data_IF_519905288104
#
_entry.id   IF_519905288104
#
_cell.length_a   1.000
_cell.length_b   1.000
_cell.length_c   1.000
_cell.angle_alpha   90.00
_cell.angle_beta   90.00
_cell.angle_gamma   90.00
#
_symmetry.space_group_name_H-M   'P 1'
#
loop_
_entity.id
_entity.type
_entity.pdbx_description
1 polymer ?
#
# COMPACT_ATOMS: atom_id res chain seq x y z
N UNK A 1 5.43 -10.97 -4.80
CA UNK A 1 4.46 -10.04 -4.85
C UNK A 1 5.56 -8.36 -4.36
N UNK A 2 6.09 -8.66 -3.35
CA UNK A 2 7.49 -7.78 -3.16
C UNK A 2 7.95 -6.77 -4.11
N UNK A 3 8.66 -7.75 -5.28
CA UNK A 3 9.24 -6.97 -6.39
C UNK A 3 8.23 -6.40 -7.65
N UNK A 4 7.17 -7.39 -7.84
CA UNK A 4 5.87 -6.02 -8.97
C UNK A 4 5.25 -5.34 -8.19
N UNK A 5 4.74 -5.57 -6.62
CA UNK A 5 4.26 -4.41 -5.90
C UNK A 5 5.54 -3.30 -6.15
N UNK A 6 6.96 -3.11 -6.10
CA UNK A 6 7.68 -2.17 -6.03
C UNK A 6 7.89 -1.48 -6.69
N UNK A 7 7.57 -2.04 -7.96
CA UNK A 7 7.73 -1.52 -9.19
C UNK A 7 6.65 -0.72 -9.88
N UNK A 8 5.28 -1.03 -9.21
CA UNK A 8 4.56 -0.29 -9.24
C UNK A 8 4.15 1.16 -8.50
N UNK A 9 4.83 0.75 -7.19
CA UNK A 9 5.08 1.98 -6.12
C UNK A 9 6.04 3.01 -7.25
N UNK A 10 7.05 2.77 -7.88
CA UNK A 10 7.97 3.67 -8.47
C UNK A 10 7.15 4.03 -9.46
N UNK A 11 6.25 3.59 -10.35
CA UNK A 11 5.79 3.97 -11.32
C UNK A 11 4.41 5.00 -10.90
N UNK A 12 4.00 4.95 -9.71
CA UNK A 12 2.80 5.98 -9.36
C UNK A 12 3.20 6.83 -8.09
N UNK A 13 4.51 6.83 -8.46
CA UNK A 13 5.50 8.01 -6.81
C UNK A 13 4.48 9.50 -6.82
N UNK A 14 4.02 9.39 -5.93
CA UNK A 14 3.44 10.62 -5.78
C UNK A 14 3.87 11.66 -4.60
N UNK A 15 3.12 12.74 -4.42
CA UNK A 15 3.84 13.70 -3.39
C UNK A 15 2.98 13.15 -2.31
N UNK A 16 3.65 13.79 -0.98
CA UNK A 16 3.68 13.27 0.35
C UNK A 16 2.40 14.56 0.63
N UNK A 17 2.15 13.83 1.67
CA UNK A 17 0.21 14.80 1.89
C UNK A 17 1.01 15.69 3.00
N UNK A 18 0.70 16.81 3.02
CA UNK A 18 1.01 18.35 3.68
C UNK A 18 0.94 17.95 4.82
N UNK A 19 2.22 17.81 5.82
CA UNK A 19 1.95 17.61 7.53
C UNK A 19 3.46 16.53 7.78
N UNK A 20 3.18 15.37 6.65
CA UNK A 20 3.79 14.34 7.25
C UNK A 20 5.17 13.71 7.10
N UNK A 21 6.04 14.02 7.75
CA UNK A 21 7.70 13.83 7.01
C UNK A 21 7.96 12.29 8.24
N UNK A 22 7.81 11.76 6.97
CA UNK A 22 8.32 9.99 7.36
C UNK A 22 9.44 9.72 6.20
N UNK A 23 10.24 9.61 6.90
CA UNK A 23 11.91 9.68 5.99
C UNK A 23 11.76 8.18 5.02
N UNK A 24 11.59 7.13 5.49
CA UNK A 24 11.59 6.27 5.15
C UNK A 24 10.29 5.76 4.55
N UNK A 25 9.24 6.53 4.14
CA UNK A 25 8.31 5.90 3.40
C UNK A 25 8.13 6.90 1.89
N UNK A 26 7.41 6.02 1.15
CA UNK A 26 7.69 6.51 -0.82
C UNK A 26 6.24 6.90 -0.27
N UNK A 27 5.73 7.65 -0.72
CA UNK A 27 4.06 8.26 -1.16
C UNK A 27 3.82 7.68 -2.28
N UNK A 28 2.78 7.38 -2.76
CA UNK A 28 2.33 7.26 -3.96
C UNK A 28 0.77 7.70 -4.07
N UNK A 29 0.35 7.73 -5.61
CA UNK A 29 -1.40 8.11 -5.86
C UNK A 29 -2.34 6.84 -5.64
N UNK A 30 -3.49 7.50 -5.39
CA UNK A 30 -4.18 6.10 -5.23
C UNK A 30 -4.57 5.79 -6.65
N UNK A 31 -4.30 4.52 -6.20
CA UNK A 31 -4.62 3.40 -7.24
C UNK A 31 -4.76 2.25 -7.34
N UNK A 32 -3.64 2.09 -6.08
CA UNK A 32 -2.57 0.62 -5.87
C UNK A 32 -3.83 0.05 -5.17
N UNK A 33 -4.54 -1.24 -5.15
CA UNK A 33 -5.46 -1.57 -5.01
C UNK A 33 -5.34 -3.60 -4.53
N UNK A 34 -5.09 -3.41 -3.22
CA UNK A 34 -4.45 -4.65 -2.59
C UNK A 34 -5.38 -5.57 -1.78
N UNK A 35 -5.28 -7.11 -2.06
CA UNK A 35 -6.31 -8.03 -1.21
C UNK A 35 -5.15 -8.54 -0.31
N UNK A 36 -6.07 -8.31 0.96
CA UNK A 36 -5.07 -8.10 2.21
C UNK A 36 -5.85 -9.45 3.37
N UNK A 37 -5.89 -10.48 3.73
CA UNK A 37 -5.97 -11.49 4.99
C UNK A 37 -6.12 -10.65 6.53
N UNK A 38 -6.85 -10.93 7.01
CA UNK A 38 -7.06 -10.06 7.94
C UNK A 38 -8.19 -10.43 9.22
N UNK A 39 -7.83 -10.15 10.48
CA UNK A 39 -8.83 -11.21 11.11
C UNK A 39 -10.25 -10.16 10.93
N UNK A 40 -11.32 -10.99 11.03
CA UNK A 40 -13.05 -10.29 11.12
C UNK A 40 -13.24 -10.45 12.27
N UNK A 41 -14.18 -8.80 12.33
CA UNK A 41 -15.07 -8.10 13.61
C UNK A 41 -14.28 -7.12 14.56
N UNK A 42 -13.10 -6.87 13.61
CA UNK A 42 -12.38 -5.55 14.30
C UNK A 42 -12.54 -4.91 13.24
N UNK A 43 -12.46 -3.28 13.46
CA UNK A 43 -12.63 -2.27 12.72
C UNK A 43 -11.67 -1.88 11.84
N UNK A 44 -10.49 -1.85 12.34
CA UNK A 44 -9.19 -2.56 11.89
C UNK A 44 -9.18 -3.45 11.29
N UNK A 45 -7.71 -3.42 10.48
CA UNK A 45 -7.39 -4.56 9.59
C UNK A 45 -6.02 -5.28 10.26
N UNK A 46 -6.15 -5.99 11.49
CA UNK A 46 -5.36 -6.29 12.64
C UNK A 46 -5.06 -7.62 12.08
N UNK A 47 -3.76 -7.44 12.31
CA UNK A 47 -2.90 -8.78 12.01
C UNK A 47 -3.28 -9.12 10.40
N UNK A 48 -3.06 -8.26 9.36
CA UNK A 48 -2.87 -7.97 8.22
C UNK A 48 -1.88 -8.50 7.82
N UNK A 49 -2.12 -9.45 6.54
CA UNK A 49 -1.21 -9.76 5.70
C UNK A 49 -1.35 -9.40 4.06
N UNK A 50 -0.79 -8.86 2.98
CA UNK A 50 -0.56 -8.70 1.87
C UNK A 50 -0.51 -9.94 1.16
N UNK A 51 -1.79 -9.81 0.44
CA UNK A 51 -1.68 -11.84 -0.07
C UNK A 51 -1.77 -11.21 -1.65
N UNK A 52 -1.90 -10.28 -2.35
CA UNK A 52 -1.73 -10.19 -3.89
C UNK A 52 -2.20 -8.28 -3.82
N UNK A 53 -1.74 -7.85 -5.16
CA UNK A 53 -2.56 -6.42 -5.28
C UNK A 53 -3.12 -6.34 -7.19
N UNK A 54 -4.18 -5.92 -7.31
CA UNK A 54 -4.75 -5.43 -8.83
C UNK A 54 -4.07 -5.37 -9.61
N UNK A 55 -3.22 -5.75 -10.90
CA UNK A 55 -2.28 -5.31 -11.75
C UNK A 55 -3.56 -5.03 -12.94
N UNK A 56 -4.25 -3.87 -12.90
CA UNK A 56 -4.80 -3.32 -14.14
C UNK A 56 -4.20 -2.95 -15.29
#
# INVERSE_FOLDING_TARGET
IRERLWKRVQEHAGEAPSGMKRPATQWVKPGIIGCVKHLRGEEDLRHASLQDFREE
#
